data_IF_548772995660
#
_entry.id   IF_548772995660
#
_cell.length_a   1.000
_cell.length_b   1.000
_cell.length_c   1.000
_cell.angle_alpha   90.00
_cell.angle_beta   90.00
_cell.angle_gamma   90.00
#
_symmetry.space_group_name_H-M   'P 1'
#
loop_
_entity.id
_entity.type
_entity.pdbx_description
1 polymer ?
#
# COMPACT_ATOMS: atom_id res chain seq x y z
N UNK A 1 -9.77 47.15 -30.05
CA UNK A 1 -9.67 45.77 -29.51
C UNK A 1 -8.15 45.35 -29.06
N UNK A 2 -7.49 45.58 -29.16
CA UNK A 2 -5.90 45.33 -29.12
C UNK A 2 -5.54 45.98 -27.74
N UNK A 3 -5.86 46.46 -26.85
CA UNK A 3 -5.28 46.90 -25.79
C UNK A 3 -5.38 45.73 -24.35
N UNK A 4 -6.48 44.97 -24.54
CA UNK A 4 -6.49 44.46 -23.78
C UNK A 4 -5.89 42.92 -23.32
N UNK A 5 -5.29 43.13 -24.78
CA UNK A 5 -4.60 40.97 -25.33
C UNK A 5 -3.06 41.69 -24.55
N UNK A 6 -2.24 43.22 -24.41
CA UNK A 6 -0.96 43.39 -23.73
C UNK A 6 -0.78 42.88 -22.43
N UNK A 7 -2.16 43.16 -21.79
CA UNK A 7 -1.66 43.34 -19.76
C UNK A 7 -1.58 41.80 -19.77
N UNK A 8 -2.54 41.00 -20.19
CA UNK A 8 -2.92 39.96 -19.79
C UNK A 8 -1.39 38.85 -19.93
N UNK A 9 -0.40 39.33 -21.43
CA UNK A 9 0.68 38.81 -21.57
C UNK A 9 1.67 39.22 -20.49
N UNK A 10 2.01 40.32 -20.24
CA UNK A 10 2.76 41.04 -19.49
C UNK A 10 2.52 40.37 -18.04
N UNK A 11 1.44 40.17 -17.28
CA UNK A 11 1.08 39.57 -15.83
C UNK A 11 1.40 38.01 -16.30
N UNK A 12 1.14 37.35 -17.20
CA UNK A 12 1.26 36.23 -17.59
C UNK A 12 3.26 35.51 -17.77
N UNK A 13 3.51 36.71 -17.97
CA UNK A 13 5.02 36.99 -18.05
C UNK A 13 5.65 37.10 -16.86
N UNK A 14 5.40 38.25 -16.22
CA UNK A 14 5.84 38.52 -14.75
C UNK A 14 5.69 37.18 -14.07
N UNK A 15 4.60 36.88 -13.63
CA UNK A 15 4.25 35.55 -12.37
C UNK A 15 5.02 34.50 -13.09
N UNK A 16 4.88 33.90 -14.49
CA UNK A 16 5.58 33.23 -15.19
C UNK A 16 7.35 32.96 -14.47
N UNK A 17 8.13 34.86 -14.44
CA UNK A 17 9.66 34.93 -14.16
C UNK A 17 9.43 34.55 -12.53
N UNK A 18 8.34 35.30 -11.77
CA UNK A 18 8.18 35.09 -10.36
C UNK A 18 7.87 33.49 -9.74
N UNK A 19 7.42 32.83 -10.61
CA UNK A 19 7.74 31.47 -10.39
C UNK A 19 8.93 30.97 -11.06
N UNK A 20 9.67 30.98 -11.82
CA UNK A 20 10.19 30.19 -12.15
C UNK A 20 11.78 30.97 -11.44
N UNK A 21 11.63 31.54 -10.71
CA UNK A 21 12.41 32.00 -9.46
C UNK A 21 12.19 31.74 -8.61
N UNK A 22 11.33 30.91 -7.80
CA UNK A 22 10.48 30.50 -6.74
C UNK A 22 10.71 28.55 -7.17
N UNK A 23 10.75 28.34 -8.24
CA UNK A 23 10.54 26.78 -8.81
C UNK A 23 11.02 26.20 -9.87
N UNK A 24 12.17 25.53 -9.53
CA UNK A 24 13.11 24.56 -9.91
C UNK A 24 12.34 23.89 -11.03
N UNK A 25 12.47 24.25 -12.70
CA UNK A 25 12.08 22.89 -13.34
C UNK A 25 12.01 21.89 -13.15
N UNK A 26 12.59 21.13 -12.20
CA UNK A 26 12.85 19.88 -11.41
C UNK A 26 11.54 19.79 -10.54
N UNK A 27 11.82 20.65 -9.79
CA UNK A 27 10.88 20.71 -8.66
C UNK A 27 9.38 20.72 -9.03
N UNK A 28 9.08 21.77 -9.66
CA UNK A 28 7.84 21.48 -10.41
C UNK A 28 7.20 20.37 -11.16
N UNK A 29 8.13 19.76 -11.74
CA UNK A 29 7.90 18.38 -12.65
C UNK A 29 7.81 17.04 -11.82
N UNK A 30 8.30 16.80 -10.30
CA UNK A 30 8.44 16.34 -9.52
C UNK A 30 6.56 16.48 -8.69
N UNK A 31 6.32 17.90 -8.61
CA UNK A 31 4.82 18.39 -7.65
C UNK A 31 3.98 17.27 -8.61
N UNK A 32 4.13 18.11 -9.95
CA UNK A 32 3.07 17.40 -11.12
C UNK A 32 3.00 16.15 -11.30
N UNK A 33 3.86 15.40 -10.71
CA UNK A 33 3.97 13.97 -11.50
C UNK A 33 3.02 13.37 -9.56
N UNK A 34 3.77 13.62 -8.59
CA UNK A 34 2.95 13.71 -7.82
C UNK A 34 1.78 14.24 -7.38
N UNK A 35 1.37 15.41 -7.72
CA UNK A 35 -0.35 15.19 -7.97
C UNK A 35 -1.20 14.08 -8.80
N UNK A 36 -0.43 14.11 -9.74
CA UNK A 36 -0.68 13.03 -11.34
C UNK A 36 -1.11 11.98 -10.47
N UNK A 37 0.03 11.49 -9.86
CA UNK A 37 -0.18 10.17 -8.89
C UNK A 37 -1.39 10.30 -7.74
N UNK A 38 -1.60 10.92 -7.11
CA UNK A 38 -2.40 11.17 -5.86
C UNK A 38 -3.73 10.68 -6.78
N UNK A 39 -3.57 11.71 -7.80
CA UNK A 39 -5.15 11.77 -8.51
C UNK A 39 -5.63 10.18 -9.65
N UNK A 40 -4.70 9.62 -9.73
CA UNK A 40 -4.68 8.67 -10.33
C UNK A 40 -5.32 7.14 -9.43
N UNK A 41 -4.52 7.20 -8.06
CA UNK A 41 -4.89 6.02 -7.28
C UNK A 41 -6.10 6.69 -6.58
N UNK A 42 -6.17 7.72 -6.01
CA UNK A 42 -7.33 8.15 -5.17
C UNK A 42 -8.00 9.35 -5.72
N UNK A 43 -8.58 9.59 -6.55
CA UNK A 43 -9.16 10.97 -7.28
C UNK A 43 -10.05 11.46 -6.18
N UNK A 44 -11.46 10.87 -5.80
CA UNK A 44 -12.03 11.26 -4.45
C UNK A 44 -12.00 11.50 -3.37
N UNK A 45 -10.72 11.14 -2.68
CA UNK A 45 -10.09 11.57 -1.39
C UNK A 45 -9.05 12.61 -1.37
N UNK A 46 -8.09 12.76 -2.80
CA UNK A 46 -7.53 14.22 -2.68
C UNK A 46 -8.24 15.21 -3.42
N UNK A 47 -9.70 14.76 -4.39
CA UNK A 47 -10.61 16.03 -4.48
C UNK A 47 -11.05 16.46 -3.40
N UNK A 48 -11.72 15.40 -2.64
CA UNK A 48 -13.01 15.80 -1.08
C UNK A 48 -12.58 16.08 -0.28
N UNK A 49 -10.68 16.02 0.32
CA UNK A 49 -10.06 15.90 1.86
C UNK A 49 -9.21 17.00 1.40
N UNK A 50 -9.08 17.99 2.18
CA UNK A 50 -7.64 18.94 2.56
C UNK A 50 -6.75 17.89 2.79
N UNK A 51 -5.62 17.72 1.69
CA UNK A 51 -4.42 16.90 2.07
C UNK A 51 -3.39 17.24 0.51
N UNK A 52 -2.25 17.05 1.07
CA UNK A 52 -1.39 17.04 0.45
C UNK A 52 -1.31 15.74 -0.66
N UNK A 53 -0.44 15.80 -2.14
CA UNK A 53 -0.98 14.46 -2.67
C UNK A 53 0.21 13.79 -2.36
N UNK A 54 1.05 14.17 -1.46
CA UNK A 54 2.28 13.49 -0.82
C UNK A 54 1.12 12.09 0.11
N UNK A 55 0.39 13.12 0.67
CA UNK A 55 -0.32 12.26 1.80
C UNK A 55 -1.32 11.59 1.87
N UNK A 56 -2.09 11.63 -0.08
CA UNK A 56 -2.56 10.18 -0.05
C UNK A 56 -1.62 9.06 -0.80
N UNK A 57 -0.26 9.22 -1.12
CA UNK A 57 0.59 7.70 -1.77
C UNK A 57 1.44 7.59 -0.31
N UNK A 58 1.74 8.60 0.38
CA UNK A 58 2.53 8.15 1.63
C UNK A 58 2.09 8.96 2.99
N UNK A 59 2.32 7.98 3.91
CA UNK A 59 2.40 8.21 5.55
C UNK A 59 2.85 9.92 5.97
N UNK A 60 2.31 11.03 5.90
CA UNK A 60 3.12 12.17 5.96
C UNK A 60 3.87 12.09 7.71
N UNK A 61 3.63 11.25 9.02
CA UNK A 61 3.67 10.90 10.20
C UNK A 61 4.88 10.78 10.39
N UNK A 62 5.81 10.17 9.42
CA UNK A 62 7.08 9.77 9.28
C UNK A 62 8.20 10.16 8.53
N UNK A 63 9.23 10.49 8.79
CA UNK A 63 10.39 10.98 7.90
C UNK A 63 11.35 9.87 7.67
N UNK A 64 11.68 8.95 8.64
CA UNK A 64 12.23 7.67 8.33
C UNK A 64 11.03 6.59 9.42
N UNK A 65 12.21 5.55 9.14
CA UNK A 65 11.68 3.87 9.84
C UNK A 65 11.15 3.00 8.55
N UNK A 66 10.71 2.33 9.22
CA UNK A 66 9.93 0.67 8.06
C UNK A 66 8.42 1.95 7.72
N UNK A 67 8.01 2.75 8.19
CA UNK A 67 6.95 2.99 7.35
C UNK A 67 6.80 4.05 6.20
N UNK A 68 8.07 4.16 5.79
CA UNK A 68 8.99 5.13 4.84
C UNK A 68 9.52 3.76 3.88
N UNK A 69 10.08 2.66 4.05
CA UNK A 69 10.39 1.50 3.30
C UNK A 69 10.16 1.68 1.66
N UNK A 70 8.51 1.59 1.50
CA UNK A 70 8.07 0.88 0.33
C UNK A 70 6.55 -0.10 0.94
N UNK A 71 7.06 -0.66 1.66
CA UNK A 71 6.19 -2.26 2.01
C UNK A 71 5.22 -1.96 3.22
N UNK A 72 4.09 -3.37 2.57
CA UNK A 72 3.22 -2.68 3.59
C UNK A 72 3.14 -3.39 4.90
N UNK A 73 2.93 -3.10 6.27
CA UNK A 73 2.37 -3.83 7.25
C UNK A 73 1.70 -5.36 7.32
N UNK A 74 1.94 -5.77 8.47
CA UNK A 74 1.53 -6.89 8.74
C UNK A 74 0.07 -6.83 9.36
N UNK A 75 -0.60 -7.54 8.83
CA UNK A 75 -2.15 -7.62 9.32
C UNK A 75 -2.05 -7.75 10.71
N UNK A 76 -1.41 -8.80 11.66
CA UNK A 76 -1.26 -8.80 12.87
C UNK A 76 -0.75 -7.49 13.53
N UNK A 77 -0.17 -6.74 12.86
CA UNK A 77 0.02 -5.00 13.34
C UNK A 77 -1.04 -4.56 13.96
N UNK A 78 -1.84 -4.72 13.01
CA UNK A 78 -3.30 -3.94 13.12
C UNK A 78 -4.72 -4.95 13.57
N UNK A 79 -4.34 -6.03 13.81
CA UNK A 79 -5.63 -6.70 14.11
C UNK A 79 -5.19 -7.38 15.33
N UNK A 80 -4.89 -6.90 16.28
CA UNK A 80 -4.67 -7.01 17.68
C UNK A 80 -3.99 -8.52 17.82
N UNK A 81 -2.89 -8.91 16.83
CA UNK A 81 -1.92 -9.92 16.85
C UNK A 81 -2.63 -10.87 15.56
N UNK A 82 -3.83 -10.73 14.97
CA UNK A 82 -4.28 -12.05 14.39
C UNK A 82 -4.26 -11.68 12.80
N UNK A 83 -2.96 -12.76 12.56
CA UNK A 83 -2.98 -12.84 11.00
C UNK A 83 -3.90 -13.44 10.17
N UNK A 84 -4.48 -12.32 10.00
CA UNK A 84 -5.85 -12.55 8.89
C UNK A 84 -6.37 -11.00 8.38
N UNK A 85 -7.26 -11.12 7.15
CA UNK A 85 -7.72 -9.96 6.93
C UNK A 85 -8.58 -9.41 7.59
N UNK A 86 -8.48 -7.45 8.01
CA UNK A 86 -9.81 -6.68 8.24
C UNK A 86 -10.46 -7.00 7.50
N UNK A 87 -11.95 -6.56 8.57
CA UNK A 87 -13.24 -6.45 8.13
C UNK A 87 -13.32 -5.27 7.05
N UNK A 88 -13.90 -5.33 5.66
CA UNK A 88 -13.96 -4.30 4.45
C UNK A 88 -12.31 -5.04 3.67
N UNK A 89 -11.89 -5.74 4.01
CA UNK A 89 -11.19 -6.39 2.54
C UNK A 89 -11.07 -7.49 2.65
N UNK A 90 -10.19 -7.56 1.51
CA UNK A 90 -10.32 -9.43 0.76
C UNK A 90 -8.64 -9.40 0.28
N UNK A 91 -8.06 -11.06 0.08
CA UNK A 91 -7.41 -10.87 -0.34
C UNK A 91 -7.12 -11.34 -2.00
N UNK A 92 -6.25 -10.18 -2.32
CA UNK A 92 -6.30 -9.91 -4.10
C UNK A 92 -5.02 -10.69 -4.96
N UNK A 93 -3.92 -11.07 -4.21
CA UNK A 93 -3.18 -11.70 -4.91
C UNK A 93 -2.17 -12.22 -3.55
N UNK A 94 -1.09 -13.24 -4.30
CA UNK A 94 -0.16 -13.65 -3.52
C UNK A 94 1.23 -13.61 -3.87
N UNK A 95 2.21 -13.67 -3.14
CA UNK A 95 3.72 -14.36 -3.80
C UNK A 95 4.37 -14.95 -2.60
N UNK A 96 5.17 -15.70 -3.11
CA UNK A 96 6.41 -16.35 -1.95
C UNK A 96 7.83 -15.86 -1.99
N UNK A 97 8.12 -15.90 -0.60
CA UNK A 97 9.55 -16.04 -0.57
C UNK A 97 9.88 -17.24 -0.39
N UNK A 98 11.15 -17.56 -1.05
CA UNK A 98 11.33 -18.96 -0.85
C UNK A 98 12.49 -19.50 -0.37
N UNK A 99 13.15 -18.84 0.47
CA UNK A 99 14.40 -19.09 1.18
C UNK A 99 14.38 -18.17 2.19
N UNK A 100 12.99 -18.82 3.06
CA UNK A 100 12.76 -17.96 4.49
C UNK A 100 13.71 -18.14 5.26
N UNK A 101 14.08 -17.62 6.39
CA UNK A 101 15.29 -18.09 7.51
C UNK A 101 14.99 -17.17 8.55
N UNK A 102 13.92 -16.28 8.82
CA UNK A 102 13.84 -15.62 10.23
C UNK A 102 13.04 -16.78 11.24
N UNK A 103 12.37 -16.08 12.06
CA UNK A 103 12.12 -16.89 13.16
C UNK A 103 10.33 -17.17 13.72
N UNK A 104 9.66 -16.17 12.89
CA UNK A 104 8.45 -16.25 12.85
C UNK A 104 7.41 -17.22 12.29
N UNK A 105 6.07 -16.63 12.10
CA UNK A 105 5.17 -17.80 11.00
C UNK A 105 6.11 -18.57 9.83
N UNK A 106 5.70 -20.19 10.19
CA UNK A 106 6.73 -20.66 8.77
C UNK A 106 7.98 -20.62 8.96
N UNK A 107 8.04 -20.73 9.61
CA UNK A 107 9.83 -20.78 9.81
C UNK A 107 10.55 -22.11 9.56
N UNK A 108 9.62 -23.09 10.00
CA UNK A 108 10.00 -24.58 9.93
C UNK A 108 10.15 -25.20 8.52
N UNK A 109 8.69 -24.70 7.48
CA UNK A 109 8.73 -24.46 6.10
C UNK A 109 10.04 -24.01 5.74
N UNK A 110 10.50 -22.99 5.82
CA UNK A 110 11.68 -22.40 5.02
C UNK A 110 11.20 -21.58 3.82
N UNK A 111 9.88 -21.35 3.82
CA UNK A 111 9.01 -20.82 3.01
C UNK A 111 8.17 -20.05 3.48
N UNK A 112 7.68 -19.05 2.79
CA UNK A 112 6.51 -17.77 3.28
C UNK A 112 5.58 -17.65 2.24
N UNK A 113 4.55 -17.96 2.19
CA UNK A 113 3.26 -17.26 1.33
C UNK A 113 2.45 -16.05 1.81
N UNK A 114 2.71 -15.22 0.83
CA UNK A 114 2.45 -13.81 1.44
C UNK A 114 1.21 -13.48 0.96
N UNK A 115 0.37 -12.97 1.27
CA UNK A 115 -1.13 -12.34 1.08
C UNK A 115 -1.40 -11.08 0.82
N UNK A 116 -2.07 -10.07 -0.22
CA UNK A 116 -2.15 -8.72 0.44
C UNK A 116 -3.62 -8.74 0.36
N UNK A 117 -3.63 -8.00 1.72
CA UNK A 117 -5.51 -8.08 1.71
C UNK A 117 -5.61 -6.47 1.26
N UNK A 118 -6.49 -6.37 -0.02
CA UNK A 118 -6.71 -5.16 -0.43
C UNK A 118 -8.00 -4.43 0.61
N UNK A 119 -8.52 -3.33 0.05
CA UNK A 119 -9.88 -2.90 0.93
C UNK A 119 -10.90 -3.03 -0.60
N UNK A 120 -12.21 -3.39 0.21
CA UNK A 120 -12.58 -3.39 -1.05
C UNK A 120 -13.14 -2.49 -1.73
N UNK A 121 -13.48 -2.08 -2.79
CA UNK A 121 -13.83 -1.05 -3.36
C UNK A 121 -15.37 -0.58 -2.66
N UNK A 122 -14.83 0.75 -2.73
CA UNK A 122 -16.13 1.41 -1.99
C UNK A 122 -15.70 1.07 -1.03
N UNK A 123 -15.92 0.84 -0.07
CA UNK A 123 -15.11 1.12 1.14
C UNK A 123 -14.06 1.92 1.45
N UNK A 124 -13.90 2.19 2.81
CA UNK A 124 -12.74 3.21 3.37
C UNK A 124 -12.19 2.64 4.75
N UNK A 125 -10.65 2.48 4.74
CA UNK A 125 -10.01 2.02 5.40
C UNK A 125 -10.14 3.33 6.79
N UNK A 126 -10.66 3.41 7.86
CA UNK A 126 -10.21 4.22 8.83
C UNK A 126 -8.91 4.59 9.07
N UNK A 127 -9.13 6.23 9.03
CA UNK A 127 -7.57 6.98 8.97
C UNK A 127 -7.01 7.16 7.49
N UNK A 128 -7.15 6.03 6.71
CA UNK A 128 -6.41 5.66 5.45
C UNK A 128 -4.79 5.38 5.27
N UNK A 129 -4.50 5.89 3.97
CA UNK A 129 -2.80 5.84 4.09
C UNK A 129 -2.32 6.47 5.44
N UNK A 130 -1.63 5.77 6.29
CA UNK A 130 -0.47 5.82 7.52
C UNK A 130 0.27 4.80 8.24
N UNK A 131 1.01 5.03 9.11
CA UNK A 131 1.82 4.00 9.65
C UNK A 131 0.54 2.84 10.26
N UNK A 132 1.06 1.96 10.11
CA UNK A 132 0.60 0.59 11.21
C UNK A 132 0.30 1.24 12.64
N UNK A 133 -0.58 1.46 13.28
CA UNK A 133 -1.02 2.36 14.88
C UNK A 133 -0.31 2.93 15.40
N UNK A 134 -0.08 4.60 13.85
CA UNK A 134 0.97 5.66 13.64
C UNK A 134 2.31 5.64 14.25
N UNK A 135 3.08 4.09 14.20
CA UNK A 135 4.48 3.85 14.65
C UNK A 135 5.10 3.56 13.27
N UNK A 136 6.38 4.53 13.81
CA UNK A 136 7.22 4.83 12.35
C UNK A 136 8.33 3.69 12.24
N UNK A 137 8.35 2.68 13.56
CA UNK A 137 8.81 1.50 13.05
C UNK A 137 8.19 -0.07 12.88
N UNK A 138 7.16 1.09 12.36
CA UNK A 138 6.12 -0.23 11.69
C UNK A 138 5.51 0.34 10.18
N UNK A 139 5.82 -0.61 9.48
CA UNK A 139 5.18 -0.61 8.02
C UNK A 139 4.14 0.50 7.88
N UNK A 140 4.05 0.93 6.59
CA UNK A 140 2.59 1.49 6.18
C UNK A 140 1.44 0.78 5.63
N UNK A 141 0.40 1.35 6.40
CA UNK A 141 -1.42 0.48 5.71
C UNK A 141 -1.87 1.20 5.08
N UNK A 142 -2.99 0.62 3.99
CA UNK A 142 -3.92 1.35 3.29
C UNK A 142 -3.19 2.56 2.33
N UNK A 143 -1.76 2.37 1.72
CA UNK A 143 -1.27 3.40 1.46
C UNK A 143 -0.64 2.63 -0.47
N UNK A 144 -0.63 1.58 -0.16
CA UNK A 144 0.30 0.72 -1.73
C UNK A 144 -1.23 0.48 -2.74
N UNK A 145 -0.97 1.12 -3.99
CA UNK A 145 -2.13 0.84 -4.69
C UNK A 145 -1.47 -0.01 -5.83
N UNK A 146 -1.68 -1.54 -5.37
CA UNK A 146 -0.92 -2.56 -6.13
C UNK A 146 -2.10 -3.92 -5.97
N UNK A 147 -1.86 -4.65 -7.12
CA UNK A 147 -2.20 -6.06 -7.19
C UNK A 147 -2.16 -6.89 -7.38
N UNK A 148 -1.41 -8.65 -7.32
CA UNK A 148 -0.87 -9.24 -8.56
C UNK A 148 -2.19 -9.64 -8.98
N UNK A 149 -3.38 -10.42 -8.70
CA UNK A 149 -4.61 -10.38 -9.23
C UNK A 149 -4.50 -11.97 -9.29
N UNK A 150 -4.31 -12.80 -8.35
CA UNK A 150 -4.67 -14.07 -8.97
C UNK A 150 -5.66 -14.25 -7.65
N UNK A 151 -6.15 -13.99 -6.98
CA UNK A 151 -6.78 -13.86 -5.79
C UNK A 151 -8.24 -13.29 -6.35
N UNK A 152 -9.44 -13.98 -6.33
CA UNK A 152 -10.61 -12.43 -5.82
C UNK A 152 -10.83 -12.02 -7.13
N UNK A 153 -10.53 -12.57 -8.10
CA UNK A 153 -10.40 -11.98 -9.65
C UNK A 153 -11.97 -11.17 -9.98
N UNK A 154 -13.01 -12.19 -9.79
CA UNK A 154 -14.50 -11.27 -9.89
C UNK A 154 -14.28 -9.89 -9.14
N UNK A 155 -14.03 -9.69 -7.97
CA UNK A 155 -13.88 -8.08 -7.82
C UNK A 155 -12.98 -7.05 -8.85
N UNK A 156 -13.45 -6.23 -9.21
CA UNK A 156 -13.39 -5.37 -10.83
C UNK A 156 -12.34 -4.45 -9.41
N UNK A 157 -11.45 -4.13 -10.25
CA UNK A 157 -10.46 -2.95 -10.00
C UNK A 157 -9.12 -3.29 -8.96
N UNK A 158 -8.40 -1.76 -8.65
CA UNK A 158 -7.32 -2.15 -7.81
C UNK A 158 -7.65 -0.77 -6.48
N UNK A 159 -7.26 -1.35 -5.04
CA UNK A 159 -7.68 -0.50 -4.13
C UNK A 159 -6.24 -0.63 -3.60
N UNK A 160 -6.59 -0.17 -2.69
CA UNK A 160 -4.66 0.29 -1.63
C UNK A 160 -4.61 -1.05 -0.43
N UNK A 161 -3.66 -2.10 -0.44
CA UNK A 161 -3.50 -2.80 -0.06
C UNK A 161 -3.60 -2.24 2.06
N UNK A 162 -4.47 -2.84 2.54
CA UNK A 162 -4.42 -2.27 3.47
C UNK A 162 -3.23 -2.93 4.48
N UNK A 163 -3.06 -4.22 4.39
CA UNK A 163 -2.38 -5.18 5.60
C UNK A 163 -1.95 -6.30 4.68
N UNK A 164 -1.25 -7.16 5.13
CA UNK A 164 -0.47 -8.23 4.34
C UNK A 164 -0.46 -9.11 4.99
N UNK A 165 -0.90 -10.72 4.69
CA UNK A 165 -1.06 -11.88 6.14
C UNK A 165 0.24 -12.41 5.41
N UNK A 166 0.35 -13.52 6.76
CA UNK A 166 1.41 -15.00 6.09
C UNK A 166 0.77 -15.96 5.85
N UNK A 167 0.78 -17.06 5.20
CA UNK A 167 0.86 -18.50 5.30
C UNK A 167 1.88 -19.19 5.08
N UNK A 168 1.74 -20.93 5.36
CA UNK A 168 2.92 -21.49 4.91
C UNK A 168 2.23 -22.90 3.83
N UNK A 169 1.19 -22.38 3.45
CA UNK A 169 0.65 -23.38 2.73
C UNK A 169 0.34 -22.66 1.27
N UNK A 170 0.11 -23.27 -0.27
CA UNK A 170 0.40 -22.41 -1.40
C UNK A 170 -1.27 -21.82 -1.47
N UNK A 171 -1.43 -20.20 -1.59
CA UNK A 171 -2.65 -20.11 -1.62
C UNK A 171 -4.19 -20.59 -2.08
N UNK A 172 -3.70 -20.88 -3.14
CA UNK A 172 -3.82 -22.10 -4.31
C UNK A 172 -4.95 -23.36 -3.87
N UNK A 173 -4.32 -23.94 -2.87
CA UNK A 173 -4.36 -24.88 -2.41
C UNK A 173 -5.34 -24.53 -1.03
N UNK A 174 -5.15 -23.59 -0.76
CA UNK A 174 -6.23 -23.40 0.58
C UNK A 174 -8.06 -23.08 0.35
N UNK A 175 -8.99 -23.85 0.91
CA UNK A 175 -10.31 -23.51 0.36
C UNK A 175 -10.42 -22.04 1.33
N UNK A 176 -11.39 -20.94 0.40
CA UNK A 176 -11.68 -19.64 1.11
C UNK A 176 -10.67 -18.38 0.67
N UNK A 177 -9.26 -19.35 0.28
CA UNK A 177 -8.39 -17.85 0.04
C UNK A 177 -9.05 -17.49 -2.04
N UNK A 178 -9.61 -18.42 -2.58
CA UNK A 178 -9.52 -17.99 -3.77
C UNK A 178 -8.71 -17.24 -5.05
N UNK A 179 -7.36 -18.18 -4.94
CA UNK A 179 -6.32 -18.45 -5.28
C UNK A 179 -5.94 -19.11 -6.76
N UNK A 180 -5.58 -18.53 -7.58
CA UNK A 180 -5.03 -20.02 -8.90
C UNK A 180 -3.61 -19.74 -8.16
N UNK A 181 -2.85 -20.84 -9.40
CA UNK A 181 -1.69 -21.66 -9.23
C UNK A 181 -0.84 -20.66 -9.64
N UNK A 182 -0.87 -19.46 -10.47
CA UNK A 182 0.32 -18.65 -11.18
C UNK A 182 1.19 -18.37 -10.07
N UNK A 183 2.66 -18.68 -10.11
CA UNK A 183 3.24 -18.05 -8.97
C UNK A 183 3.76 -16.82 -9.11
N UNK A 184 4.04 -16.46 -8.36
CA UNK A 184 4.69 -14.83 -8.29
C UNK A 184 5.44 -15.06 -6.80
N UNK A 185 6.97 -14.31 -7.01
CA UNK A 185 7.88 -14.50 -6.17
C UNK A 185 8.45 -13.09 -5.85
N UNK A 186 8.80 -12.68 -4.51
CA UNK A 186 9.75 -11.80 -3.99
C UNK A 186 10.68 -12.03 -3.00
N UNK A 187 11.92 -12.49 -2.98
CA UNK A 187 12.74 -12.96 -1.87
C UNK A 187 13.01 -10.90 -1.65
N UNK A 188 12.94 -10.41 -1.56
CA UNK A 188 13.07 -9.21 -1.13
C UNK A 188 12.38 -8.98 0.43
N UNK A 189 11.22 -9.97 -0.04
CA UNK A 189 9.96 -9.81 1.79
C UNK A 189 10.78 -11.10 2.38
N UNK A 190 11.43 -11.69 2.18
CA UNK A 190 11.84 -13.01 3.34
C UNK A 190 12.83 -12.52 4.26
N UNK A 191 13.24 -11.35 4.26
CA UNK A 191 13.98 -10.91 5.59
C UNK A 191 12.70 -10.13 7.13
N UNK A 192 11.40 -10.00 6.10
CA UNK A 192 10.25 -9.43 6.56
C UNK A 192 9.66 -10.04 8.20
N UNK A 193 9.91 -9.58 9.31
CA UNK A 193 9.39 -9.83 10.44
C UNK A 193 8.30 -8.61 11.33
N UNK A 194 7.71 -9.48 12.32
CA UNK A 194 7.06 -8.56 12.98
C UNK A 194 6.81 -9.33 14.22
N UNK A 195 6.60 -8.54 15.44
CA UNK A 195 6.30 -9.36 16.83
C UNK A 195 5.49 -10.75 17.01
N UNK A 196 4.55 -9.89 16.26
CA UNK A 196 3.25 -10.36 16.17
C UNK A 196 3.18 -11.97 15.49
N UNK A 197 4.08 -12.48 14.65
CA UNK A 197 4.07 -13.06 13.55
C UNK A 197 4.93 -14.66 14.44
N UNK A 198 5.51 -13.99 15.73
CA UNK A 198 6.32 -14.71 16.85
C UNK A 198 5.26 -15.70 17.77
N UNK A 199 5.01 -16.84 17.70
CA UNK A 199 4.18 -17.29 18.27
C UNK A 199 3.03 -17.71 17.68
N UNK A 200 2.70 -17.20 16.36
CA UNK A 200 2.05 -17.97 15.40
C UNK A 200 2.48 -18.98 14.61
N UNK A 201 3.81 -19.58 15.33
CA UNK A 201 4.62 -20.91 14.92
C UNK A 201 3.46 -21.56 13.77
N UNK A 202 2.12 -22.13 14.29
CA UNK A 202 1.61 -22.71 13.62
C UNK A 202 0.84 -22.29 12.92
N UNK A 203 0.30 -22.22 11.88
CA UNK A 203 -0.88 -21.97 11.08
C UNK A 203 -2.18 -22.59 11.26
N UNK A 204 -3.15 -22.71 11.81
CA UNK A 204 -4.05 -23.32 12.34
C UNK A 204 -5.23 -23.71 11.17
N UNK A 205 -6.06 -24.43 10.78
CA UNK A 205 -6.55 -24.38 9.46
C UNK A 205 -8.03 -24.03 9.63
N UNK A 206 -7.96 -22.88 7.96
CA UNK A 206 -8.65 -22.29 7.67
C UNK A 206 -8.32 -20.61 8.35
N UNK A 207 -7.48 -20.58 8.70
CA UNK A 207 -6.68 -18.83 8.49
C UNK A 207 -6.91 -17.61 7.32
N UNK A 208 -7.48 -18.02 6.31
CA UNK A 208 -8.35 -17.50 5.27
C UNK A 208 -9.26 -16.64 5.61
N UNK A 209 -9.44 -15.65 6.18
CA UNK A 209 -11.08 -15.38 6.72
C UNK A 209 -11.83 -15.07 5.44
N UNK A 210 -12.84 -15.40 5.24
CA UNK A 210 -14.00 -14.72 4.31
C UNK A 210 -14.19 -13.34 4.35
#
# INVERSE_FOLDING_TARGET
MERLVNGGTHLARALGSLLERRTSRRGLLARAALAGSALAVAPARYLLRPQTAWAVIAPQSCSSGLCTDGYTAFCCEIQGGHNRCPAGTYVAGWWKCTSYQGSGLCHQEGVRYYLDCNRIPGHVFPGGCQCANGDCGRRRVDCNHFRYGQCNTQVAGTTEVVCRLVICQNPATVPGLNCNGTEMVDDNTCAHEAGCLQGLAVQLPGGGGV
#
